data_IF_971583176249
#
_entry.id   IF_971583176249
#
_cell.length_a   1.000
_cell.length_b   1.000
_cell.length_c   1.000
_cell.angle_alpha   90.00
_cell.angle_beta   90.00
_cell.angle_gamma   90.00
#
_symmetry.space_group_name_H-M   'P 1'
#
loop_
_entity.id
_entity.type
_entity.pdbx_description
1 polymer ?
#
# COMPACT_ATOMS: atom_id res chain seq x y z
N UNK A 1 5.01 -25.10 52.38
CA UNK A 1 6.73 -25.35 52.30
C UNK A 1 6.77 -26.10 50.93
N UNK A 2 8.11 -25.68 50.80
CA UNK A 2 7.60 -25.70 48.88
C UNK A 2 7.93 -26.95 48.06
N UNK A 3 7.99 -26.89 46.68
CA UNK A 3 8.20 -27.94 45.73
C UNK A 3 9.24 -27.48 45.23
N UNK A 4 10.68 -28.28 45.90
CA UNK A 4 11.39 -27.76 45.46
C UNK A 4 11.92 -28.98 44.30
N UNK A 5 12.34 -28.75 42.94
CA UNK A 5 12.82 -29.14 41.88
C UNK A 5 14.18 -29.90 42.19
N UNK A 6 14.25 -31.47 41.96
CA UNK A 6 15.22 -32.07 42.36
C UNK A 6 16.27 -32.37 40.71
N UNK A 7 15.90 -31.55 39.83
CA UNK A 7 16.48 -31.18 38.20
C UNK A 7 17.33 -30.24 38.61
N UNK A 8 18.59 -29.93 38.43
CA UNK A 8 19.52 -29.42 38.15
C UNK A 8 19.83 -29.48 36.69
N UNK A 9 18.98 -28.32 36.43
CA UNK A 9 19.23 -27.58 34.78
C UNK A 9 19.96 -27.83 34.14
N UNK A 10 20.43 -28.11 33.12
CA UNK A 10 21.54 -28.15 32.20
C UNK A 10 22.80 -27.41 32.46
N UNK A 11 23.43 -27.25 33.05
CA UNK A 11 25.14 -27.00 33.15
C UNK A 11 25.75 -26.19 31.69
N UNK A 12 25.19 -26.96 30.44
CA UNK A 12 25.50 -26.48 29.59
C UNK A 12 25.47 -25.37 28.96
N UNK A 13 26.31 -24.06 28.95
CA UNK A 13 26.17 -23.38 28.03
C UNK A 13 25.79 -23.11 27.13
N UNK A 14 25.31 -23.84 26.29
CA UNK A 14 24.90 -23.98 24.89
C UNK A 14 23.64 -23.50 24.77
N UNK A 15 23.32 -22.03 24.07
CA UNK A 15 22.03 -21.75 23.94
C UNK A 15 21.07 -22.72 23.79
N UNK A 16 19.87 -22.98 23.96
CA UNK A 16 18.97 -23.88 23.55
C UNK A 16 18.15 -22.83 22.10
N UNK A 17 18.35 -21.92 21.92
CA UNK A 17 18.00 -21.17 20.91
C UNK A 17 18.84 -21.57 19.39
N UNK A 18 18.34 -22.09 18.47
CA UNK A 18 19.41 -21.70 17.33
C UNK A 18 20.45 -20.56 17.18
N UNK A 19 21.25 -21.28 16.30
CA UNK A 19 22.18 -20.57 15.75
C UNK A 19 21.90 -19.24 15.18
N UNK A 20 20.81 -18.98 14.42
CA UNK A 20 20.25 -18.00 13.91
C UNK A 20 19.25 -17.09 14.61
N UNK A 21 19.19 -17.66 15.72
CA UNK A 21 18.25 -16.90 16.75
C UNK A 21 19.03 -15.28 17.30
N UNK A 22 18.02 -14.29 16.38
CA UNK A 22 18.79 -12.98 17.10
C UNK A 22 17.51 -12.46 18.22
N UNK A 23 18.35 -11.94 18.99
CA UNK A 23 17.06 -11.48 20.17
C UNK A 23 16.03 -9.92 19.74
N UNK A 24 16.63 -9.37 18.26
CA UNK A 24 15.69 -8.46 17.94
C UNK A 24 14.67 -9.35 17.15
N UNK A 25 14.49 -10.60 16.70
CA UNK A 25 13.14 -11.48 16.84
C UNK A 25 12.01 -11.49 17.75
N UNK A 26 12.86 -11.58 18.94
CA UNK A 26 11.61 -11.78 20.00
C UNK A 26 11.00 -10.31 20.35
N UNK A 27 11.30 -9.06 19.89
CA UNK A 27 10.93 -7.88 20.03
C UNK A 27 9.94 -7.73 19.18
N UNK A 28 10.16 -8.07 17.95
CA UNK A 28 9.13 -8.07 16.75
C UNK A 28 7.95 -8.48 17.07
N UNK A 29 8.38 -10.05 17.88
CA UNK A 29 7.36 -10.58 17.70
C UNK A 29 6.48 -10.45 18.61
N UNK A 30 6.86 -9.48 19.82
CA UNK A 30 6.10 -8.96 20.88
C UNK A 30 5.41 -7.98 20.27
N UNK A 31 6.30 -6.73 19.43
CA UNK A 31 5.33 -5.80 18.74
C UNK A 31 3.72 -6.19 18.06
N UNK A 32 4.27 -7.45 16.75
CA UNK A 32 3.04 -7.87 16.45
C UNK A 32 2.30 -8.63 16.74
N UNK A 33 2.20 -9.20 18.21
CA UNK A 33 1.69 -9.88 19.01
C UNK A 33 0.33 -8.80 19.87
N UNK A 34 1.39 -7.38 19.98
CA UNK A 34 0.80 -5.88 20.64
C UNK A 34 -0.14 -5.76 19.63
N UNK A 35 0.26 -5.34 18.53
CA UNK A 35 -0.48 -4.76 17.65
C UNK A 35 -1.65 -5.51 17.05
N UNK A 36 -1.69 -6.83 17.15
CA UNK A 36 -3.04 -7.80 16.80
C UNK A 36 -3.75 -8.02 17.66
N UNK A 37 -3.58 -7.86 18.90
CA UNK A 37 -4.07 -7.73 19.84
C UNK A 37 -5.11 -6.20 20.45
N UNK A 38 -4.40 -5.43 19.71
CA UNK A 38 -4.83 -4.22 20.05
C UNK A 38 -5.97 -3.95 18.98
N UNK A 39 -5.79 -4.29 17.50
CA UNK A 39 -6.72 -4.11 16.52
C UNK A 39 -8.12 -5.08 16.77
N UNK A 40 -8.21 -6.20 17.05
CA UNK A 40 -8.70 -7.00 17.54
C UNK A 40 -9.27 -6.20 18.62
N UNK A 41 -9.21 -5.38 19.89
CA UNK A 41 -9.98 -4.42 20.54
C UNK A 41 -10.67 -3.34 20.19
N UNK A 42 -9.67 -2.69 19.31
CA UNK A 42 -10.58 -1.52 18.62
C UNK A 42 -11.30 -2.62 17.75
N UNK A 43 -11.55 -3.00 16.72
CA UNK A 43 -12.69 -4.02 16.17
C UNK A 43 -13.66 -4.12 17.15
N UNK A 44 -13.57 -5.21 18.21
CA UNK A 44 -14.60 -5.42 19.14
C UNK A 44 -15.13 -4.23 19.99
N UNK A 45 -14.23 -3.24 20.49
CA UNK A 45 -15.10 -2.35 21.07
C UNK A 45 -15.58 -0.90 20.25
N UNK A 46 -15.78 -1.47 18.91
CA UNK A 46 -16.53 -0.38 17.89
C UNK A 46 -15.55 0.57 18.10
N UNK A 47 -14.15 0.71 18.16
CA UNK A 47 -13.49 2.05 17.89
C UNK A 47 -13.32 2.59 19.35
N UNK A 48 -13.86 2.15 20.55
CA UNK A 48 -13.67 2.76 21.51
C UNK A 48 -12.52 2.44 22.46
N UNK A 49 -11.53 1.54 22.01
CA UNK A 49 -10.66 1.03 22.29
C UNK A 49 -9.23 1.76 22.21
N UNK A 50 -8.65 2.16 21.04
CA UNK A 50 -8.15 2.80 20.21
C UNK A 50 -8.27 3.49 19.10
N UNK A 51 -7.62 4.08 18.63
CA UNK A 51 -7.93 5.19 17.60
C UNK A 51 -7.36 4.56 16.39
N UNK A 52 -7.69 4.91 15.00
CA UNK A 52 -6.94 4.50 13.70
C UNK A 52 -6.09 4.72 13.49
N UNK A 53 -5.34 5.84 13.61
CA UNK A 53 -3.91 6.63 14.04
C UNK A 53 -3.03 5.80 14.77
N UNK A 54 -3.55 5.52 16.20
CA UNK A 54 -2.65 4.42 16.44
C UNK A 54 -2.12 3.32 16.37
N UNK A 55 -3.66 2.50 15.33
CA UNK A 55 -3.25 1.28 14.79
C UNK A 55 -2.24 0.79 13.65
N UNK A 56 -2.33 2.21 12.98
CA UNK A 56 -1.94 2.90 11.55
C UNK A 56 -0.17 3.30 12.38
N UNK A 57 0.04 3.62 13.19
CA UNK A 57 1.54 3.84 13.65
C UNK A 57 2.20 2.45 14.08
N UNK A 58 1.31 1.95 15.14
CA UNK A 58 1.58 0.43 15.91
C UNK A 58 2.09 -0.76 14.87
N UNK A 59 1.23 -0.66 13.29
CA UNK A 59 1.83 -1.32 12.52
C UNK A 59 3.04 -1.22 11.48
N UNK A 60 3.43 0.55 11.75
CA UNK A 60 4.59 1.10 10.94
C UNK A 60 5.72 0.75 11.82
N UNK A 61 5.54 0.83 13.18
CA UNK A 61 6.31 -0.07 14.28
C UNK A 61 6.95 -1.42 13.91
N UNK A 62 5.55 -2.02 13.88
CA UNK A 62 6.11 -3.20 14.06
C UNK A 62 6.62 -3.63 12.88
N UNK A 63 6.40 -3.70 11.97
CA UNK A 63 7.21 -3.82 10.40
C UNK A 63 8.05 -3.52 10.55
N UNK A 64 9.17 -2.80 11.33
CA UNK A 64 10.51 -2.51 11.68
C UNK A 64 10.50 -0.82 11.13
N UNK A 65 10.05 -0.44 11.25
CA UNK A 65 9.90 1.55 10.88
C UNK A 65 9.91 1.68 9.88
N UNK A 66 9.76 3.21 9.48
CA UNK A 66 9.70 3.34 7.84
C UNK A 66 10.24 3.32 7.22
N UNK A 67 11.75 3.03 7.46
CA UNK A 67 12.80 2.66 6.42
C UNK A 67 12.53 1.16 5.95
N UNK A 68 12.32 0.63 6.98
CA UNK A 68 11.94 -1.02 6.51
C UNK A 68 10.95 -0.93 5.34
N UNK A 69 9.55 -0.55 6.12
CA UNK A 69 8.46 -0.69 4.73
C UNK A 69 8.81 0.02 3.74
N UNK A 70 9.28 1.16 3.48
CA UNK A 70 9.91 1.71 2.24
C UNK A 70 10.73 1.18 1.09
N UNK A 71 11.62 0.28 2.08
CA UNK A 71 12.61 -0.61 1.59
C UNK A 71 12.15 -1.98 1.33
N UNK A 72 11.18 -2.23 1.61
CA UNK A 72 10.01 -3.20 1.37
C UNK A 72 9.24 -3.27 0.35
N UNK A 73 9.02 -1.86 -0.27
CA UNK A 73 7.83 -1.32 -1.20
C UNK A 73 7.69 -1.56 -2.63
N UNK A 74 9.01 -2.79 -2.92
CA UNK A 74 9.78 -2.57 -4.22
C UNK A 74 8.48 -2.48 -5.64
N UNK A 75 7.57 -3.52 -5.31
CA UNK A 75 6.88 -3.43 -6.37
C UNK A 75 5.87 -2.60 -6.32
N UNK A 76 5.53 -1.63 -5.50
CA UNK A 76 4.56 -0.47 -5.10
C UNK A 76 4.90 0.54 -6.17
N UNK A 77 6.34 1.13 -5.83
CA UNK A 77 7.14 2.01 -5.97
C UNK A 77 7.84 1.57 -7.50
N UNK A 78 8.09 0.45 -8.35
CA UNK A 78 7.72 0.37 -9.65
C UNK A 78 6.39 0.55 -10.17
N UNK A 79 5.57 -0.55 -10.10
CA UNK A 79 4.31 -0.17 -10.45
C UNK A 79 4.13 1.40 -10.77
N UNK A 80 4.27 2.07 -9.41
CA UNK A 80 3.56 3.79 -10.10
C UNK A 80 4.62 4.50 -10.68
N UNK A 81 6.01 3.69 -10.46
CA UNK A 81 6.86 4.44 -11.34
C UNK A 81 6.23 4.24 -13.32
N UNK A 82 5.64 2.70 -13.44
CA UNK A 82 5.47 2.46 -14.71
C UNK A 82 4.02 3.02 -15.16
N UNK A 83 3.07 3.59 -14.00
CA UNK A 83 1.81 4.30 -14.08
C UNK A 83 2.35 6.39 -14.68
N UNK A 84 3.15 6.44 -13.43
CA UNK A 84 3.71 8.14 -13.84
C UNK A 84 4.43 8.15 -15.14
N UNK A 85 5.44 6.85 -15.86
CA UNK A 85 6.05 7.09 -16.87
C UNK A 85 4.86 6.98 -18.43
N UNK A 86 4.22 5.92 -17.89
CA UNK A 86 2.83 6.14 -18.80
C UNK A 86 2.38 7.28 -19.14
N UNK A 87 2.08 7.78 -17.77
CA UNK A 87 1.28 9.48 -18.04
C UNK A 87 2.34 10.40 -18.68
N UNK A 88 3.59 10.29 -18.00
CA UNK A 88 4.29 11.45 -18.55
C UNK A 88 4.49 11.24 -20.66
N UNK A 89 4.18 9.74 -21.04
CA UNK A 89 4.58 8.99 -22.07
C UNK A 89 3.21 10.07 -22.86
N UNK A 90 2.06 10.28 -22.27
CA UNK A 90 0.95 10.17 -22.81
C UNK A 90 0.99 12.03 -22.99
N UNK A 91 1.42 13.10 -21.98
CA UNK A 91 1.56 14.32 -22.32
C UNK A 91 2.93 14.73 -23.28
N UNK A 92 3.81 13.78 -23.66
CA UNK A 92 4.74 13.94 -24.51
C UNK A 92 4.66 13.51 -25.90
N UNK A 93 3.91 12.54 -26.25
CA UNK A 93 3.85 11.65 -27.60
C UNK A 93 2.76 11.14 -27.70
N UNK A 94 1.77 11.48 -26.94
CA UNK A 94 0.33 11.29 -26.64
C UNK A 94 0.21 9.64 -26.58
N UNK A 95 -1.21 9.00 -26.27
CA UNK A 95 -1.62 7.66 -25.72
C UNK A 95 -1.47 6.80 -26.79
N UNK A 96 -1.82 7.20 -28.22
CA UNK A 96 -1.38 6.32 -29.20
C UNK A 96 0.15 5.50 -29.44
N UNK A 97 1.22 6.20 -29.08
CA UNK A 97 2.70 6.36 -29.40
C UNK A 97 2.93 5.06 -27.99
N UNK A 98 2.48 5.96 -26.93
CA UNK A 98 2.79 5.63 -25.66
C UNK A 98 1.96 4.10 -25.71
N UNK A 99 1.04 3.87 -25.62
CA UNK A 99 0.25 2.44 -25.50
C UNK A 99 1.32 1.47 -26.38
N UNK A 100 1.21 1.99 -27.70
CA UNK A 100 2.32 0.87 -28.70
C UNK A 100 3.47 0.69 -28.04
N UNK A 101 4.61 1.67 -27.30
CA UNK A 101 5.42 1.48 -26.91
C UNK A 101 5.84 0.69 -25.15
N UNK A 102 4.62 0.04 -24.63
CA UNK A 102 4.71 -0.57 -23.67
C UNK A 102 3.48 -2.12 -24.21
N UNK A 103 3.59 -2.13 -25.59
CA UNK A 103 3.27 -3.46 -26.34
C UNK A 103 1.46 -3.64 -26.29
N UNK A 104 0.97 -2.22 -26.19
CA UNK A 104 -0.94 -2.47 -26.21
C UNK A 104 -0.74 -1.88 -27.57
N UNK A 105 -1.56 -2.67 -28.46
CA UNK A 105 -2.39 -1.89 -29.57
C UNK A 105 -3.85 -2.17 -29.09
N UNK A 106 -4.61 -0.62 -29.14
CA UNK A 106 -6.44 -0.46 -28.63
C UNK A 106 -6.86 -0.67 -30.20
N UNK A 107 -6.39 -0.86 -31.49
CA UNK A 107 -7.03 -0.40 -32.26
C UNK A 107 -8.12 -1.65 -32.42
N UNK A 108 -9.57 -1.59 -32.24
CA UNK A 108 -10.68 -2.24 -32.64
C UNK A 108 -10.86 -3.34 -31.17
N UNK A 109 -9.76 -2.90 -29.86
CA UNK A 109 -10.52 -3.56 -28.54
C UNK A 109 -11.18 -2.72 -27.79
N UNK A 110 -11.82 -3.15 -27.00
CA UNK A 110 -12.94 -2.80 -26.03
C UNK A 110 -12.02 -1.88 -25.15
N UNK A 111 -12.63 -0.73 -24.65
CA UNK A 111 -11.63 0.12 -23.27
C UNK A 111 -11.41 -1.11 -21.78
N UNK A 112 -12.64 -1.41 -21.64
CA UNK A 112 -12.19 -2.71 -20.81
C UNK A 112 -11.05 -4.01 -21.01
N UNK A 113 -10.34 -4.17 -22.33
CA UNK A 113 -9.69 -4.76 -22.75
C UNK A 113 -8.19 -3.95 -22.18
N UNK A 114 -8.39 -2.83 -23.26
CA UNK A 114 -7.24 -1.88 -22.80
C UNK A 114 -6.59 -1.43 -21.23
N UNK A 115 -7.78 -1.40 -20.44
CA UNK A 115 -7.14 -1.30 -19.17
C UNK A 115 -6.92 -2.17 -18.51
N UNK A 116 -7.30 -3.97 -19.05
CA UNK A 116 -7.01 -4.99 -18.21
C UNK A 116 -5.67 -5.33 -18.59
N UNK A 117 -4.96 -4.60 -19.96
CA UNK A 117 -3.23 -4.82 -20.53
C UNK A 117 -2.60 -3.72 -19.48
N UNK A 118 -3.21 -2.54 -19.22
CA UNK A 118 -2.49 -1.50 -18.32
C UNK A 118 -2.54 -1.90 -17.17
N UNK A 119 -3.28 -2.71 -16.49
CA UNK A 119 -3.21 -3.45 -15.06
C UNK A 119 -1.74 -4.62 -15.16
N UNK A 120 -1.75 -5.31 -16.43
CA UNK A 120 -0.70 -6.39 -16.56
C UNK A 120 0.53 -5.53 -16.81
N UNK A 121 0.18 -4.28 -17.50
CA UNK A 121 1.88 -3.77 -17.82
C UNK A 121 2.53 -2.83 -17.02
N UNK A 122 1.62 -2.84 -15.81
CA UNK A 122 2.13 -1.72 -14.51
C UNK A 122 2.49 -2.73 -13.39
N UNK A 123 1.49 -3.95 -13.46
CA UNK A 123 2.11 -4.57 -12.09
C UNK A 123 2.48 -6.17 -12.85
N UNK A 124 2.94 -6.28 -13.77
CA UNK A 124 3.52 -7.65 -14.25
C UNK A 124 3.68 -8.38 -13.73
N UNK A 125 4.53 -8.05 -12.37
CA UNK A 125 4.70 -9.57 -11.51
C UNK A 125 3.67 -9.93 -10.15
N UNK A 126 3.58 -11.58 -10.16
CA UNK A 126 2.43 -11.62 -9.53
C UNK A 126 2.88 -13.05 -8.46
N UNK A 127 4.06 -12.64 -8.09
CA UNK A 127 4.80 -13.99 -7.00
C UNK A 127 5.09 -14.02 -5.87
N UNK A 128 4.76 -12.02 -5.34
CA UNK A 128 4.98 -11.80 -3.30
C UNK A 128 3.58 -11.37 -3.32
N UNK A 129 3.18 -11.33 -1.85
CA UNK A 129 1.97 -10.23 -1.21
C UNK A 129 2.35 -8.91 -2.16
N UNK A 130 3.39 -8.26 -2.05
CA UNK A 130 3.47 -7.15 -1.72
C UNK A 130 3.31 -6.70 -3.79
N UNK A 131 3.43 -7.51 -4.86
CA UNK A 131 2.89 -7.70 -6.05
C UNK A 131 1.31 -7.64 -5.84
N UNK A 132 0.43 -8.90 -4.98
CA UNK A 132 -0.55 -8.69 -4.81
C UNK A 132 -1.60 -6.87 -4.51
N UNK A 133 -0.47 -6.55 -3.76
CA UNK A 133 -0.91 -5.66 -2.90
C UNK A 133 -0.57 -4.12 -4.32
N UNK A 134 0.78 -4.31 -4.93
CA UNK A 134 0.27 -3.30 -5.83
C UNK A 134 -0.54 -3.53 -7.18
N UNK A 135 -0.49 -4.84 -7.61
CA UNK A 135 -2.17 -4.89 -8.20
C UNK A 135 -3.15 -4.18 -8.30
N UNK A 136 -3.38 -4.65 -6.57
CA UNK A 136 -4.78 -3.66 -6.38
C UNK A 136 -4.58 -2.26 -6.57
N UNK A 137 -3.24 -1.60 -5.68
CA UNK A 137 -3.47 -0.38 -6.28
C UNK A 137 -3.33 0.41 -7.66
N UNK A 138 -2.35 -0.43 -8.52
CA UNK A 138 -2.59 0.02 -9.85
C UNK A 138 -4.41 0.27 -10.62
N UNK A 139 -4.99 -0.94 -10.14
CA UNK A 139 -6.80 -0.94 -10.19
C UNK A 139 -7.27 0.71 -9.87
N UNK A 140 -7.39 0.68 -8.97
CA UNK A 140 -7.65 2.24 -7.91
C UNK A 140 -7.22 3.24 -8.81
N UNK A 141 -5.75 3.35 -9.35
CA UNK A 141 -4.89 4.53 -9.63
C UNK A 141 -6.09 3.97 -11.12
N UNK A 142 -6.22 3.61 -11.68
CA UNK A 142 -6.80 3.25 -13.36
C UNK A 142 -8.66 3.97 -13.25
N UNK A 143 -9.31 3.46 -11.68
CA UNK A 143 -10.43 3.70 -12.27
C UNK A 143 -10.78 5.62 -11.79
N UNK A 144 -9.97 6.62 -11.30
CA UNK A 144 -9.94 7.76 -12.07
C UNK A 144 -10.08 7.94 -13.72
N UNK A 145 -9.26 7.44 -14.32
CA UNK A 145 -8.75 6.95 -15.41
C UNK A 145 -10.16 6.35 -16.49
N UNK A 146 -10.46 5.67 -16.23
CA UNK A 146 -11.44 5.13 -16.99
C UNK A 146 -13.08 5.61 -17.06
N UNK A 147 -13.31 6.25 -15.22
CA UNK A 147 -14.49 7.73 -15.47
C UNK A 147 -14.18 8.55 -16.37
N UNK A 148 -13.04 9.24 -16.43
CA UNK A 148 -12.24 9.96 -17.61
C UNK A 148 -13.07 9.87 -19.44
N UNK A 149 -12.52 7.95 -19.43
CA UNK A 149 -13.15 7.86 -20.70
C UNK A 149 -14.04 7.63 -20.87
N UNK A 150 -14.70 7.04 -19.89
CA UNK A 150 -16.56 7.26 -19.63
C UNK A 150 -17.18 8.22 -20.23
N UNK A 151 -16.74 9.34 -19.53
CA UNK A 151 -17.48 10.75 -19.76
C UNK A 151 -16.74 11.14 -21.20
N UNK A 152 -15.99 10.42 -21.94
CA UNK A 152 -15.49 10.71 -23.14
C UNK A 152 -15.66 9.79 -24.59
N UNK A 153 -17.34 9.52 -24.26
CA UNK A 153 -17.92 8.51 -25.41
C UNK A 153 -17.08 7.32 -25.42
N UNK A 154 -16.52 6.90 -24.62
CA UNK A 154 -15.55 5.62 -24.34
C UNK A 154 -14.03 5.76 -25.49
N UNK A 155 -13.79 6.97 -25.61
CA UNK A 155 -12.76 6.94 -26.65
C UNK A 155 -11.25 7.23 -26.03
N UNK A 156 -10.52 5.90 -26.22
CA UNK A 156 -9.15 5.79 -25.53
C UNK A 156 -8.28 7.40 -25.84
N UNK A 157 -8.59 8.14 -27.07
CA UNK A 157 -7.88 9.36 -27.79
C UNK A 157 -8.39 9.95 -26.84
N UNK A 158 -9.33 10.73 -26.01
CA UNK A 158 -9.54 11.59 -24.95
C UNK A 158 -8.69 11.86 -23.96
N UNK A 159 -7.41 10.79 -23.62
CA UNK A 159 -6.42 10.90 -22.90
C UNK A 159 -4.79 11.06 -23.02
N UNK A 160 -4.69 12.16 -24.19
CA UNK A 160 -4.30 12.99 -24.73
C UNK A 160 -4.53 14.37 -24.33
N UNK A 161 -5.80 14.64 -24.02
CA UNK A 161 -6.82 15.90 -23.16
C UNK A 161 -6.93 15.77 -21.74
N UNK A 162 -6.39 14.76 -21.25
CA UNK A 162 -6.49 14.41 -19.73
C UNK A 162 -5.43 15.27 -19.14
N UNK A 163 -6.22 16.06 -18.31
CA UNK A 163 -6.04 16.91 -16.93
C UNK A 163 -4.93 16.12 -16.27
N UNK A 164 -3.30 17.14 -15.89
CA UNK A 164 -2.09 16.99 -15.22
C UNK A 164 -3.05 16.44 -14.01
N UNK A 165 -3.93 17.26 -13.67
CA UNK A 165 -4.29 17.41 -12.24
C UNK A 165 -5.40 15.85 -12.45
N UNK A 166 -5.35 15.12 -12.76
CA UNK A 166 -6.33 13.75 -12.74
C UNK A 166 -5.07 12.99 -12.79
N UNK A 167 -4.17 12.97 -13.51
CA UNK A 167 -3.02 11.97 -13.68
C UNK A 167 -2.26 11.51 -12.29
N UNK A 168 -2.12 13.09 -11.62
CA UNK A 168 -1.81 13.46 -10.45
C UNK A 168 -2.45 12.81 -9.43
N UNK A 169 -3.91 12.87 -9.10
CA UNK A 169 -5.27 12.37 -8.87
C UNK A 169 -5.02 10.90 -8.76
N UNK A 170 -4.56 10.16 -9.96
CA UNK A 170 -4.86 8.35 -10.05
C UNK A 170 -3.26 8.15 -9.58
N UNK A 171 -2.29 8.89 -9.54
CA UNK A 171 -0.91 8.34 -8.54
C UNK A 171 -0.90 8.71 -7.36
N UNK A 172 -2.08 9.74 -6.58
CA UNK A 172 -2.25 10.06 -5.14
C UNK A 172 -2.99 9.12 -5.01
N UNK A 173 -3.98 8.39 -5.32
CA UNK A 173 -4.70 7.78 -5.23
C UNK A 173 -4.37 5.93 -5.36
N UNK A 174 -3.15 5.78 -6.06
CA UNK A 174 -2.37 5.15 -6.06
C UNK A 174 -1.84 4.54 -4.88
N UNK A 175 -0.87 5.87 -4.21
CA UNK A 175 -0.23 5.56 -3.13
C UNK A 175 -1.19 5.21 -1.68
N UNK A 176 -1.70 5.96 -1.90
CA UNK A 176 -3.29 5.87 -0.84
C UNK A 176 -3.69 4.40 -0.91
N UNK A 177 -4.09 3.62 -1.80
CA UNK A 177 -4.32 2.54 -2.03
C UNK A 177 -3.46 1.25 -1.64
N UNK A 178 -2.35 2.00 -1.94
CA UNK A 178 -1.14 0.84 -2.11
C UNK A 178 -0.42 1.10 0.09
N UNK A 179 -0.81 1.93 0.41
CA UNK A 179 -0.36 1.63 1.91
C UNK A 179 -1.53 1.44 2.70
N UNK A 180 -2.93 1.69 2.08
CA UNK A 180 -3.55 0.49 2.54
C UNK A 180 -3.67 -0.51 2.69
N UNK A 181 -3.87 -1.22 1.13
CA UNK A 181 -3.83 -2.75 1.09
C UNK A 181 -2.57 -3.64 1.47
N UNK A 182 -1.09 -2.08 1.72
CA UNK A 182 -0.03 -2.83 2.89
C UNK A 182 -0.71 -3.22 4.28
N UNK A 183 -1.54 -2.25 5.05
CA UNK A 183 -1.44 -2.75 6.14
C UNK A 183 -2.85 -3.73 5.99
N UNK A 184 -3.82 -3.37 5.62
CA UNK A 184 -4.79 -4.53 5.46
C UNK A 184 -4.43 -6.05 5.33
N UNK A 185 -3.44 -6.31 4.10
CA UNK A 185 -2.91 -7.88 3.75
C UNK A 185 -2.40 -8.34 5.08
N UNK A 186 -2.10 -7.46 6.39
CA UNK A 186 -1.65 -8.17 7.86
C UNK A 186 -2.48 -8.34 8.82
N UNK A 187 -3.47 -7.19 8.55
CA UNK A 187 -4.12 -6.97 9.63
C UNK A 187 -5.44 -7.44 9.42
N UNK A 188 -6.36 -8.40 8.09
CA UNK A 188 -7.75 -7.70 7.71
C UNK A 188 -7.70 -8.95 8.55
N UNK A 189 -7.32 -10.31 8.52
CA UNK A 189 -7.72 -12.02 9.62
C UNK A 189 -8.20 -11.16 11.06
N UNK A 190 -7.96 -10.24 11.34
CA UNK A 190 -7.62 -9.50 12.79
C UNK A 190 -9.51 -8.72 12.84
N UNK A 191 -9.53 -8.30 11.95
CA UNK A 191 -10.70 -7.27 11.24
C UNK A 191 -12.35 -8.32 11.68
N UNK A 192 -11.82 -9.32 10.27
CA UNK A 192 -12.86 -10.16 10.25
C UNK A 192 -13.10 -11.73 11.41
N UNK A 193 -12.04 -11.65 12.19
CA UNK A 193 -12.43 -12.42 13.39
C UNK A 193 -13.28 -11.75 14.59
N UNK A 194 -12.64 -10.70 14.24
CA UNK A 194 -13.63 -9.90 15.36
C UNK A 194 -14.65 -9.00 15.16
N UNK A 195 -15.09 -8.97 14.24
CA UNK A 195 -16.88 -8.70 13.49
C UNK A 195 -17.86 -9.03 13.99
N UNK A 196 -18.71 -8.02 14.61
CA UNK A 196 -19.68 -8.47 15.20
C UNK A 196 -20.61 -8.55 13.95
N UNK A 197 -20.52 -7.19 13.06
CA UNK A 197 -21.23 -7.16 12.13
C UNK A 197 -20.59 -6.51 10.58
N UNK A 198 -20.73 -6.53 9.82
CA UNK A 198 -20.54 -6.39 8.10
C UNK A 198 -20.00 -4.31 8.22
N UNK A 199 -21.15 -3.95 8.70
CA UNK A 199 -21.24 -2.69 8.88
C UNK A 199 -19.84 -1.95 9.89
N UNK A 200 -20.44 -2.26 11.13
CA UNK A 200 -19.30 -1.84 12.15
C UNK A 200 -17.53 -1.97 11.34
N UNK A 201 -17.55 -3.48 10.45
CA UNK A 201 -16.27 -3.95 10.08
C UNK A 201 -15.78 -2.71 9.52
N UNK A 202 -16.54 -2.83 8.28
CA UNK A 202 -16.26 -1.50 7.09
C UNK A 202 -16.17 -0.17 7.64
N UNK A 203 -16.37 0.24 8.70
CA UNK A 203 -16.55 1.51 9.14
C UNK A 203 -14.90 1.68 9.89
N UNK A 204 -14.74 0.32 10.52
CA UNK A 204 -13.38 0.68 11.21
C UNK A 204 -12.12 0.39 10.16
N UNK A 205 -12.66 -0.41 9.17
CA UNK A 205 -11.32 0.02 7.43
C UNK A 205 -11.05 1.45 7.16
N UNK A 206 -12.80 1.78 6.76
CA UNK A 206 -12.45 2.75 6.74
C UNK A 206 -12.26 4.34 7.55
N UNK A 207 -11.78 4.33 9.00
CA UNK A 207 -11.58 5.02 9.75
C UNK A 207 -9.49 4.81 9.68
N UNK A 208 -9.40 3.60 9.22
CA UNK A 208 -7.97 3.39 9.25
C UNK A 208 -7.44 3.60 8.04
N UNK A 209 -8.24 3.73 6.39
CA UNK A 209 -7.75 4.00 5.33
C UNK A 209 -8.10 5.55 5.77
N UNK A 210 -8.84 6.28 6.33
CA UNK A 210 -9.22 7.72 6.39
C UNK A 210 -8.03 8.33 6.90
N UNK A 211 -7.28 8.06 8.15
CA UNK A 211 -5.88 8.32 8.66
C UNK A 211 -5.02 8.41 7.40
N UNK A 212 -4.41 7.36 6.31
CA UNK A 212 -3.61 6.78 5.24
C UNK A 212 -3.83 8.26 4.28
N UNK A 213 -5.29 8.13 3.80
CA UNK A 213 -5.42 8.96 2.92
C UNK A 213 -5.51 10.83 3.46
N UNK A 214 -5.40 11.06 5.06
CA UNK A 214 -5.14 12.40 5.31
C UNK A 214 -3.69 12.78 4.93
N UNK A 215 -2.53 11.50 5.49
CA UNK A 215 -1.62 11.85 5.02
C UNK A 215 -0.77 12.00 3.78
N UNK A 216 -1.38 11.04 2.91
CA UNK A 216 -1.27 10.97 1.59
C UNK A 216 -1.44 12.15 0.93
N UNK A 217 -2.56 12.61 1.14
CA UNK A 217 -3.15 14.16 0.45
C UNK A 217 -2.23 14.85 1.19
N UNK A 218 -1.76 15.32 2.65
CA UNK A 218 -0.95 16.40 2.99
C UNK A 218 0.23 15.66 1.86
N UNK A 219 1.24 14.95 2.25
CA UNK A 219 2.33 14.91 1.73
C UNK A 219 2.70 14.97 0.03
N UNK A 220 1.56 14.41 -0.58
CA UNK A 220 1.48 14.54 -2.00
C UNK A 220 1.53 15.97 -2.27
N UNK A 221 0.60 16.90 -1.34
CA UNK A 221 0.88 18.16 -1.36
C UNK A 221 -0.25 19.06 -2.58
N UNK A 222 -1.27 19.85 -2.62
CA UNK A 222 -1.89 20.12 -3.52
C UNK A 222 -1.18 20.74 -4.80
N UNK A 223 -1.60 20.59 -5.87
CA UNK A 223 -1.44 21.18 -7.18
C UNK A 223 -0.17 20.48 -7.26
N UNK A 224 0.39 19.49 -6.69
CA UNK A 224 1.66 18.96 -7.20
C UNK A 224 2.23 18.01 -8.04
N UNK A 225 2.88 18.46 -9.13
CA UNK A 225 2.74 17.80 -10.30
C UNK A 225 4.30 16.82 -10.22
N UNK A 226 3.88 15.70 -10.12
CA UNK A 226 5.54 14.81 -9.92
C UNK A 226 5.64 14.24 -11.27
N UNK A 227 4.80 13.95 -12.71
CA UNK A 227 4.57 13.03 -13.88
C UNK A 227 5.94 13.88 -14.44
N UNK A 228 6.71 13.12 -14.39
CA UNK A 228 8.03 13.73 -15.00
C UNK A 228 8.82 12.74 -15.14
N UNK A 229 10.30 12.54 -16.03
CA UNK A 229 11.05 11.83 -16.13
C UNK A 229 11.51 10.43 -14.73
N UNK A 230 11.48 10.97 -13.48
CA UNK A 230 12.00 10.96 -12.25
C UNK A 230 10.71 10.90 -11.60
N UNK A 231 9.62 10.28 -12.22
CA UNK A 231 8.62 9.91 -11.02
C UNK A 231 8.56 9.04 -10.15
N UNK A 232 9.33 7.88 -10.99
CA UNK A 232 9.31 6.71 -10.13
C UNK A 232 10.35 7.05 -8.88
N UNK A 233 11.23 8.20 -8.79
CA UNK A 233 12.07 8.32 -7.55
C UNK A 233 11.43 9.50 -6.30
N UNK A 234 10.36 10.57 -7.36
CA UNK A 234 9.53 11.42 -6.45
C UNK A 234 8.93 10.54 -5.56
N UNK A 235 7.69 9.48 -6.50
CA UNK A 235 7.00 8.47 -5.29
C UNK A 235 7.35 7.55 -4.35
N UNK A 236 9.27 7.17 -4.71
CA UNK A 236 10.00 6.39 -3.94
C UNK A 236 10.03 7.15 -1.97
N UNK A 237 10.25 8.43 -2.62
CA UNK A 237 10.74 9.38 -1.59
C UNK A 237 8.95 10.12 -1.06
N UNK A 238 8.00 10.34 -1.57
CA UNK A 238 6.91 10.43 -0.72
C UNK A 238 6.28 9.31 -0.04
N UNK A 239 6.40 7.68 -0.69
CA UNK A 239 6.13 6.93 -0.33
C UNK A 239 6.68 6.42 0.82
N UNK A 240 7.81 6.94 1.41
CA UNK A 240 9.13 7.17 2.70
C UNK A 240 8.39 8.02 3.81
N UNK A 241 8.42 9.44 3.14
CA UNK A 241 7.69 10.63 3.85
C UNK A 241 6.30 10.16 4.31
N UNK A 242 5.36 9.50 3.92
CA UNK A 242 4.35 9.28 4.18
C UNK A 242 4.30 7.74 5.21
N UNK A 243 5.19 6.97 5.51
CA UNK A 243 5.28 6.13 6.63
C UNK A 243 6.22 6.66 7.94
N UNK A 244 7.53 7.31 7.17
CA UNK A 244 7.98 8.33 8.34
C UNK A 244 6.69 9.23 9.72
N UNK A 245 5.71 10.02 8.47
CA UNK A 245 4.48 10.71 9.18
C UNK A 245 3.49 9.90 10.34
N UNK A 246 3.28 8.60 9.58
CA UNK A 246 2.53 7.62 9.82
C UNK A 246 3.24 6.99 11.03
N UNK A 247 4.52 6.87 11.52
CA UNK A 247 5.43 5.97 12.59
C UNK A 247 5.27 7.42 13.56
N UNK A 248 5.19 8.94 13.31
CA UNK A 248 5.21 9.87 14.07
C UNK A 248 6.66 9.86 14.25
N UNK A 249 7.29 10.12 12.96
CA UNK A 249 9.10 10.21 12.86
C UNK A 249 9.35 11.60 12.61
N UNK A 250 8.51 12.57 12.24
CA UNK A 250 8.40 13.96 11.97
C UNK A 250 7.12 14.54 12.72
#
# INVERSE_FOLDING_TARGET
MGTSSIFGGKKDKNSLLPKDYNPGDDNKDKSWKGLKTETSRYVSSNGHYSDARRIVRDYVRASGGATALAGSSSSGIRAAGNIGSFFYGVAQNGVADTLRKIGIDYQGQSVNEVFSRLVDAFSENSNTKDDGVARRAVQEALVGVYDYVEKNDMDISCLDKMPVELMNSALKNFMTEYIWATVLKDLESRIEDKMVDVASAKQREEEIKGVIESVVAIEFGEGKNIINKNVRNAVKELTKQCYEVLEGTI
#
